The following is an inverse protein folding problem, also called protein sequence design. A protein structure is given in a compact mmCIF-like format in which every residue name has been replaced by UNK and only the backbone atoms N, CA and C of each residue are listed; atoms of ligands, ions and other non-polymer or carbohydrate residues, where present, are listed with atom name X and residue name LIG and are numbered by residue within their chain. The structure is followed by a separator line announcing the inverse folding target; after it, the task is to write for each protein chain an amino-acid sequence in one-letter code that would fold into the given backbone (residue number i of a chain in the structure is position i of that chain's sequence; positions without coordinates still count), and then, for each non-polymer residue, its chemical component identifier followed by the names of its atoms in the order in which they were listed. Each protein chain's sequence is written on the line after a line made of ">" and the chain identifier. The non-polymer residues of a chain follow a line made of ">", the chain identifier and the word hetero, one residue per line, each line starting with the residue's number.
data_IF_055978003773
#
_entry.id   IF_055978003773
#
_cell.length_a   1.000
_cell.length_b   1.000
_cell.length_c   1.000
_cell.angle_alpha   90.00
_cell.angle_beta   90.00
_cell.angle_gamma   90.00
#
_symmetry.space_group_name_H-M   'P 1'
#
loop_
_entity.id
_entity.type
_entity.pdbx_description
1 polymer ?
#
# COMPACT_ATOMS: atom_id res chain seq x y z
N UNK A 1 -8.56 -4.09 -12.76
CA UNK A 1 -7.96 -3.81 -11.11
C UNK A 1 -6.40 -3.41 -11.28
N UNK A 2 -6.21 -2.37 -10.66
CA UNK A 2 -4.77 -1.52 -10.61
C UNK A 2 -4.26 -2.31 -9.76
N UNK A 3 -2.81 -2.34 -10.12
CA UNK A 3 -1.80 -2.90 -9.34
C UNK A 3 -0.92 -1.52 -9.03
N UNK A 4 -0.33 -1.29 -8.04
CA UNK A 4 0.79 -0.34 -7.06
C UNK A 4 1.86 -1.40 -7.00
N UNK A 5 2.82 -1.01 -7.50
CA UNK A 5 4.09 -2.53 -7.42
C UNK A 5 5.05 -1.50 -6.45
N UNK A 6 5.67 -2.15 -5.62
CA UNK A 6 6.66 -1.49 -4.85
C UNK A 6 7.77 -2.88 -4.60
N UNK A 7 9.32 -2.23 -4.27
CA UNK A 7 10.46 -3.00 -4.29
C UNK A 7 10.70 -2.78 -2.60
N UNK A 8 11.39 -3.87 -1.89
CA UNK A 8 11.55 -3.84 -0.38
C UNK A 8 12.79 -3.87 -0.53
N UNK A 9 13.72 -3.65 0.18
CA UNK A 9 14.77 -4.23 0.69
C UNK A 9 15.47 -3.35 1.82
N UNK A 10 15.79 -3.82 2.49
CA UNK A 10 16.85 -3.37 4.20
C UNK A 10 14.87 -2.87 4.76
N UNK A 11 15.21 -2.02 5.18
CA UNK A 11 14.10 -0.60 5.95
C UNK A 11 13.62 0.00 4.97
N UNK A 12 13.59 -0.15 3.62
CA UNK A 12 13.13 0.91 2.47
C UNK A 12 12.03 -0.06 1.63
N UNK A 13 10.83 0.70 1.42
CA UNK A 13 10.04 0.64 0.31
C UNK A 13 9.78 1.52 -0.34
N UNK A 14 10.15 1.46 -1.41
CA UNK A 14 10.17 2.36 -2.84
C UNK A 14 9.31 1.90 -3.71
N UNK A 15 8.70 2.83 -4.29
CA UNK A 15 8.03 2.78 -5.51
C UNK A 15 8.87 2.11 -6.99
N UNK A 16 8.27 1.18 -7.76
CA UNK A 16 8.63 -0.15 -8.36
C UNK A 16 9.15 0.60 -9.65
N UNK A 17 9.87 0.65 -10.54
CA UNK A 17 10.60 1.30 -11.55
C UNK A 17 9.99 1.29 -12.44
N UNK A 18 9.24 2.43 -13.16
CA UNK A 18 7.98 1.93 -14.44
C UNK A 18 7.04 1.93 -13.96
N UNK A 19 6.30 2.11 -12.86
CA UNK A 19 4.62 1.70 -12.67
C UNK A 19 4.13 3.02 -12.16
N UNK A 20 3.04 3.14 -13.02
CA UNK A 20 2.52 4.39 -12.89
C UNK A 20 1.56 4.25 -11.49
N UNK A 21 1.72 5.57 -10.73
CA UNK A 21 1.22 5.82 -9.45
C UNK A 21 0.23 7.01 -9.59
N UNK A 22 -0.53 7.56 -10.71
CA UNK A 22 -0.80 8.92 -10.83
C UNK A 22 -2.57 8.62 -11.47
N UNK A 23 -3.86 9.36 -11.12
CA UNK A 23 -5.18 8.73 -11.75
C UNK A 23 -5.69 7.74 -10.85
N UNK A 24 -5.11 7.37 -9.76
CA UNK A 24 -5.66 6.74 -8.61
C UNK A 24 -7.09 7.20 -8.41
N UNK A 25 -8.43 6.51 -8.44
CA UNK A 25 -9.72 6.90 -8.10
C UNK A 25 -9.99 6.73 -6.85
N UNK A 26 -10.20 7.95 -5.89
CA UNK A 26 -10.51 7.52 -4.65
C UNK A 26 -12.34 7.24 -4.46
N UNK A 27 -12.48 6.28 -3.69
CA UNK A 27 -13.68 5.82 -3.00
C UNK A 27 -14.46 4.90 -4.26
N UNK A 28 -13.77 4.49 -5.09
CA UNK A 28 -13.53 2.63 -6.06
C UNK A 28 -13.59 1.96 -4.79
N UNK A 29 -14.44 0.72 -4.64
CA UNK A 29 -14.06 -0.40 -3.72
C UNK A 29 -13.75 -1.04 -4.64
N UNK A 30 -12.82 -2.28 -4.22
CA UNK A 30 -11.89 -3.74 -4.64
C UNK A 30 -11.01 -3.46 -5.79
N UNK A 31 -10.73 -2.35 -6.55
CA UNK A 31 -10.04 -1.74 -7.16
C UNK A 31 -8.41 -2.02 -7.38
N UNK A 32 -8.03 -1.79 -6.64
CA UNK A 32 -6.40 -1.41 -6.60
C UNK A 32 -5.98 -2.62 -5.48
N UNK A 33 -4.55 -3.05 -5.95
CA UNK A 33 -3.88 -3.90 -5.48
C UNK A 33 -2.12 -3.42 -4.68
N UNK A 34 -2.10 -4.09 -3.75
CA UNK A 34 -0.26 -3.32 -3.59
C UNK A 34 0.27 -4.78 -3.74
N UNK A 35 1.39 -4.87 -4.56
CA UNK A 35 2.35 -5.94 -5.21
C UNK A 35 4.11 -5.23 -4.76
N UNK A 36 4.59 -6.73 -4.42
CA UNK A 36 5.60 -6.10 -3.31
C UNK A 36 6.85 -7.17 -4.06
N UNK A 37 7.66 -6.57 -4.32
CA UNK A 37 9.19 -7.86 -4.64
C UNK A 37 10.22 -7.55 -3.19
N UNK A 38 10.35 -8.47 -2.85
CA UNK A 38 11.16 -8.17 -1.52
C UNK A 38 12.70 -8.94 -1.94
N UNK A 39 13.51 -8.23 -0.86
CA UNK A 39 14.52 -8.87 -0.92
C UNK A 39 15.38 -9.75 0.00
N UNK A 40 16.45 -10.12 -0.02
CA UNK A 40 16.84 -11.79 0.80
C UNK A 40 16.56 -11.30 2.36
N UNK A 41 16.77 -10.08 2.50
CA UNK A 41 16.75 -9.92 4.41
C UNK A 41 15.26 -9.83 5.11
N UNK A 42 14.02 -9.90 4.13
CA UNK A 42 12.79 -10.27 4.41
C UNK A 42 12.59 -11.81 4.46
N UNK A 43 13.51 -12.95 4.07
CA UNK A 43 13.09 -14.31 4.03
C UNK A 43 12.72 -14.15 5.72
N UNK A 44 12.26 -15.82 5.53
CA UNK A 44 11.34 -16.18 6.81
C UNK A 44 10.62 -14.85 7.93
N UNK A 45 10.33 -14.54 6.80
CA UNK A 45 9.19 -13.17 7.88
C UNK A 45 7.67 -13.40 7.50
N UNK A 46 6.85 -13.34 8.25
CA UNK A 46 5.22 -13.03 7.87
C UNK A 46 5.05 -11.80 7.62
N UNK A 47 4.77 -11.16 6.56
CA UNK A 47 4.47 -10.03 5.73
C UNK A 47 2.92 -9.60 6.21
N UNK A 48 3.10 -8.19 6.74
CA UNK A 48 2.02 -7.52 6.53
C UNK A 48 1.97 -6.07 5.89
N UNK A 49 1.55 -5.71 4.84
CA UNK A 49 0.95 -4.04 4.56
C UNK A 49 -0.01 -3.44 5.84
N UNK A 50 1.09 -2.05 6.31
CA UNK A 50 -0.08 -1.60 6.70
C UNK A 50 -0.02 -0.07 6.12
N UNK A 51 -1.43 -0.35 5.89
CA UNK A 51 -2.36 1.22 5.55
C UNK A 51 -2.37 2.25 6.40
N UNK A 52 -2.60 3.49 6.41
CA UNK A 52 -3.00 4.91 6.99
C UNK A 52 -3.75 5.88 6.37
N UNK A 53 -4.95 6.06 6.63
CA UNK A 53 -5.67 7.22 6.00
C UNK A 53 -4.92 8.35 6.22
N UNK A 54 -4.35 8.37 7.45
CA UNK A 54 -3.45 9.82 8.14
C UNK A 54 -2.39 9.76 9.05
N UNK A 55 -1.34 10.73 8.93
CA UNK A 55 -0.21 10.37 9.73
C UNK A 55 -0.66 10.23 11.45
N UNK A 56 -0.33 8.92 12.21
CA UNK A 56 -0.24 8.54 13.39
C UNK A 56 -2.10 8.54 13.40
N UNK A 57 -2.98 8.11 12.41
CA UNK A 57 -4.11 7.40 12.18
C UNK A 57 -3.81 5.77 13.07
N UNK A 58 -4.65 5.42 13.31
CA UNK A 58 -4.52 3.64 13.63
C UNK A 58 -4.70 3.22 12.07
N UNK A 59 -3.61 2.08 12.05
CA UNK A 59 -3.19 1.81 10.73
C UNK A 59 -4.20 0.23 10.34
N UNK A 60 -4.64 -0.06 9.00
CA UNK A 60 -5.69 -1.25 8.54
C UNK A 60 -4.29 -2.06 8.10
N UNK A 61 -3.72 -3.00 8.75
CA UNK A 61 -3.23 -4.48 8.38
C UNK A 61 -3.96 -5.36 7.18
N UNK A 62 -2.79 -5.75 6.31
CA UNK A 62 -3.35 -6.51 5.65
C UNK A 62 -1.77 -7.76 5.04
N UNK A 63 -2.26 -8.86 5.58
CA UNK A 63 -1.91 -9.70 5.45
C UNK A 63 -1.13 -9.98 3.69
N UNK A 64 0.17 -10.22 3.03
CA UNK A 64 0.80 -10.11 2.36
C UNK A 64 1.09 -11.99 1.75
N UNK A 65 -0.22 -12.03 0.30
CA UNK A 65 -0.16 -13.55 0.17
C UNK A 65 0.96 -13.23 -1.12
N UNK A 66 1.57 -14.25 -1.42
CA UNK A 66 1.90 -14.34 -3.42
C UNK A 66 2.34 -13.07 -3.18
N UNK A 67 3.40 -12.64 -2.23
CA UNK A 67 3.92 -11.34 -3.01
C UNK A 67 2.42 -9.93 -3.38
N UNK A 68 1.28 -10.14 -2.86
CA UNK A 68 0.70 -8.76 -2.98
C UNK A 68 -0.79 -8.85 -1.86
N UNK A 69 -1.20 -8.31 -1.95
CA UNK A 69 -2.54 -7.70 -1.00
C UNK A 69 -3.72 -6.64 -1.94
N UNK A 70 -4.73 -6.37 -1.32
CA UNK A 70 -6.06 -5.94 -1.83
C UNK A 70 -5.97 -4.67 -0.75
N UNK A 71 -6.02 -3.09 -1.53
CA UNK A 71 -6.17 -2.42 -0.77
C UNK A 71 -7.31 -2.38 0.20
N UNK A 72 -7.28 -1.57 1.44
CA UNK A 72 -8.85 -2.02 1.67
C UNK A 72 -9.62 -1.12 1.66
N UNK A 73 -10.94 -1.03 0.87
CA UNK A 73 -12.30 0.31 0.93
C UNK A 73 -12.02 1.35 1.50
N UNK A 74 -12.13 1.00 3.06
CA UNK A 74 -11.98 1.70 4.01
C UNK A 74 -10.43 3.00 3.45
N UNK A 75 -9.40 2.15 3.18
CA UNK A 75 -8.21 3.10 3.04
C UNK A 75 -8.46 3.96 1.37
N UNK A 76 -9.12 3.17 0.33
CA UNK A 76 -9.64 4.32 -0.73
C UNK A 76 -10.11 4.94 -0.65
N UNK A 77 -11.30 5.26 0.76
CA UNK A 77 -12.22 6.25 0.75
C UNK A 77 -11.45 7.49 0.56
N UNK A 78 -10.66 7.83 1.30
CA UNK A 78 -9.56 8.69 1.22
C UNK A 78 -9.07 9.30 0.07
N UNK A 79 -8.75 10.32 -0.36
CA UNK A 79 -7.94 11.40 -0.98
C UNK A 79 -6.81 11.35 -1.03
N UNK A 80 -6.19 10.69 -0.01
CA UNK A 80 -4.71 10.35 0.21
C UNK A 80 -4.53 9.06 0.95
N UNK A 81 -3.32 8.18 1.47
CA UNK A 81 -3.21 7.03 2.24
C UNK A 81 -1.52 6.83 2.53
N UNK A 82 -0.99 6.35 3.06
CA UNK A 82 0.49 6.22 3.39
C UNK A 82 0.66 4.52 3.35
N UNK A 83 1.15 3.70 2.88
CA UNK A 83 1.44 2.64 3.11
C UNK A 83 2.90 2.22 3.62
N UNK A 84 3.46 1.20 4.43
CA UNK A 84 4.33 0.80 4.79
C UNK A 84 4.30 -1.33 4.80
N UNK A 85 5.52 -1.69 5.10
CA UNK A 85 5.49 -2.85 5.04
C UNK A 85 5.70 -3.73 6.90
N UNK A 86 4.77 -3.94 7.23
CA UNK A 86 6.00 -4.70 9.24
C UNK A 86 6.27 -6.38 8.46
N UNK A 87 7.65 -6.75 8.57
CA UNK A 87 7.58 -8.22 8.77
C UNK A 87 8.34 -8.34 9.89
N UNK A 88 7.74 -9.54 10.72
CA UNK A 88 7.77 -10.35 11.67
C UNK A 88 8.52 -11.75 11.37
N UNK A 89 9.50 -12.12 12.53
CA UNK A 89 10.61 -14.00 12.19
C UNK A 89 9.53 -14.29 13.22
N UNK A 90 9.95 -15.53 13.10
CA UNK A 90 8.81 -16.96 14.46
C UNK A 90 10.21 -16.31 16.01
N UNK A 91 11.15 -15.62 15.43
CA UNK A 91 12.10 -15.39 16.93
C UNK A 91 11.49 -14.32 17.66
N UNK A 92 10.37 -13.52 17.18
CA UNK A 92 9.74 -12.11 17.64
C UNK A 92 10.30 -11.30 16.96
N UNK A 93 11.29 -10.95 16.33
CA UNK A 93 12.28 -9.73 16.04
C UNK A 93 11.47 -9.03 14.70
N UNK A 94 11.20 -7.67 14.58
CA UNK A 94 10.47 -7.26 13.40
C UNK A 94 11.51 -6.32 12.64
N UNK A 95 11.09 -6.05 11.40
CA UNK A 95 11.56 -5.59 10.22
C UNK A 95 10.11 -4.42 9.76
N UNK A 96 10.80 -3.18 9.49
CA UNK A 96 9.26 -2.03 9.13
C UNK A 96 10.12 -1.10 8.02
N UNK A 97 9.53 -1.04 7.06
CA UNK A 97 10.02 0.00 6.42
C UNK A 97 9.68 1.48 6.67
N UNK A 98 10.15 2.11 5.83
CA UNK A 98 9.77 4.14 5.49
C UNK A 98 7.87 3.58 4.90
N UNK A 99 7.74 4.46 5.05
CA UNK A 99 6.13 5.14 4.32
C UNK A 99 6.02 5.37 3.14
N UNK A 100 5.22 5.08 2.44
CA UNK A 100 5.36 6.27 0.93
C UNK A 100 3.21 6.64 0.74
N UNK A 101 3.71 7.89 0.34
CA UNK A 101 2.26 8.53 0.37
C UNK A 101 1.70 7.86 -0.62
N UNK A 102 0.47 7.71 -1.19
CA UNK A 102 -0.18 7.22 -2.01
C UNK A 102 -1.43 8.75 -2.74
N UNK A 103 -1.48 9.33 -3.43
CA UNK A 103 -2.39 10.05 -4.37
C UNK A 103 -3.26 9.62 -4.55
N UNK A 104 -4.46 9.86 -4.05
CA UNK A 104 -5.96 9.82 -4.97
C UNK A 104 -6.55 10.68 -5.33
N UNK A 105 -7.38 10.38 -6.72
CA UNK A 105 -8.49 11.97 -7.25
C UNK A 105 -9.78 11.68 -6.69
N UNK A 106 -10.45 12.40 -6.10
CA UNK A 106 -12.06 12.45 -6.06
C UNK A 106 -12.18 13.29 -7.64
N UNK A 107 -13.13 12.32 -8.10
CA UNK A 107 -13.72 12.70 -9.15
C UNK A 107 -14.66 13.73 -9.01
N UNK A 108 -14.45 15.34 -9.36
CA UNK A 108 -15.20 16.07 -8.73
C UNK A 108 -16.11 15.82 -9.67
N UNK A 109 -17.66 15.77 -8.98
CA UNK A 109 -19.11 15.43 -9.28
C UNK A 109 -19.37 16.76 -10.09
N UNK A 110 -18.81 17.65 -11.08
CA UNK A 110 -18.93 18.78 -11.67
C UNK A 110 -18.93 17.96 -13.22
N UNK A 111 -18.79 17.23 -13.92
CA UNK A 111 -18.50 17.09 -15.27
C UNK A 111 -20.13 16.69 -16.06
N UNK A 112 -21.04 16.27 -15.30
CA UNK A 112 -21.93 16.54 -15.86
C UNK A 112 -23.74 17.78 -15.70
N UNK A 113 -23.05 18.54 -16.10
CA UNK A 113 -24.25 19.69 -16.60
C UNK A 113 -23.76 20.49 -17.49
N UNK A 114 -24.20 19.91 -18.90
CA UNK A 114 -23.93 20.55 -20.14
C UNK A 114 -25.85 20.26 -20.94
#
# INVERSE_FOLDING_TARGET
>A
MRTLRFKVSGQELIRAPGCDFSNIIAGTSGYLQAAFEFGQDWDGTVRVAAFYPYLRSQEVGRLIKDGACIVPDEITAYDTFKIGVVGQRENGQRITTNLITIKQERGSGQAWQR
#
